data_IF_510276009431
#
_entry.id   IF_510276009431
#
_cell.length_a   1.000
_cell.length_b   1.000
_cell.length_c   1.000
_cell.angle_alpha   90.00
_cell.angle_beta   90.00
_cell.angle_gamma   90.00
#
_symmetry.space_group_name_H-M   'P 1'
#
loop_
_entity.id
_entity.type
_entity.pdbx_description
1 polymer ?
#
# COMPACT_ATOMS: atom_id res chain seq x y z
N UNK A 1 -28.14 -5.08 55.91
CA UNK A 1 -28.06 -4.81 54.28
C UNK A 1 -27.04 -4.55 53.19
N UNK A 2 -27.33 -5.68 52.97
CA UNK A 2 -26.22 -6.45 51.62
C UNK A 2 -26.11 -5.39 50.89
N UNK A 3 -24.54 -5.26 50.46
CA UNK A 3 -24.11 -4.41 49.12
C UNK A 3 -24.34 -5.53 47.77
N UNK A 4 -25.18 -4.86 47.23
CA UNK A 4 -26.17 -5.13 45.63
C UNK A 4 -24.61 -5.26 44.84
N UNK A 5 -23.58 -6.31 44.64
CA UNK A 5 -22.41 -5.90 43.65
C UNK A 5 -23.03 -5.73 41.98
N UNK A 6 -23.23 -4.57 41.55
CA UNK A 6 -23.66 -4.17 40.44
C UNK A 6 -22.61 -5.01 39.23
N UNK A 7 -23.26 -6.13 38.55
CA UNK A 7 -22.61 -7.48 37.57
C UNK A 7 -22.54 -6.42 36.72
N UNK A 8 -21.14 -5.57 35.96
CA UNK A 8 -20.99 -5.11 35.02
C UNK A 8 -21.23 -5.81 33.76
N UNK A 9 -21.83 -5.26 32.89
CA UNK A 9 -22.13 -6.38 32.06
C UNK A 9 -21.72 -5.97 30.72
N UNK A 10 -20.77 -6.74 30.13
CA UNK A 10 -19.95 -6.82 29.30
C UNK A 10 -20.14 -6.53 27.80
N UNK A 11 -20.18 -5.94 27.36
CA UNK A 11 -20.81 -5.31 25.91
C UNK A 11 -19.69 -5.80 24.68
N UNK A 12 -20.51 -6.81 23.94
CA UNK A 12 -19.58 -6.59 23.04
C UNK A 12 -20.34 -6.11 21.39
N UNK A 13 -19.30 -5.42 20.80
CA UNK A 13 -19.74 -4.57 19.31
C UNK A 13 -18.90 -5.04 17.98
N UNK A 14 -19.51 -5.42 17.30
CA UNK A 14 -18.84 -5.35 15.61
C UNK A 14 -18.68 -4.57 15.11
N UNK A 15 -17.42 -3.86 14.45
CA UNK A 15 -17.60 -3.23 13.23
C UNK A 15 -17.27 -3.47 12.16
N UNK A 16 -18.30 -3.17 11.02
CA UNK A 16 -17.86 -4.25 9.54
C UNK A 16 -18.05 -3.05 8.72
N UNK A 17 -16.90 -2.63 8.06
CA UNK A 17 -16.45 -1.52 6.87
C UNK A 17 -16.14 -2.69 5.72
N UNK A 18 -17.33 -2.96 4.77
CA UNK A 18 -16.99 -3.31 3.43
C UNK A 18 -16.69 -3.36 2.24
N UNK A 19 -16.40 -2.03 2.59
CA UNK A 19 -15.19 -1.52 1.29
C UNK A 19 -14.86 0.11 2.31
N UNK A 20 -13.08 0.17 2.11
CA UNK A 20 -12.72 0.99 2.63
C UNK A 20 -12.47 2.33 1.55
N UNK A 21 -12.90 3.13 2.11
CA UNK A 21 -12.85 4.48 0.99
C UNK A 21 -12.01 4.98 1.10
N UNK A 22 -11.00 5.83 -0.02
CA UNK A 22 -9.84 6.93 0.35
C UNK A 22 -8.90 6.08 0.25
N UNK A 23 -8.64 4.82 0.10
CA UNK A 23 -7.46 4.41 -0.40
C UNK A 23 -7.00 3.47 -1.98
N UNK A 24 -5.55 3.23 -1.93
CA UNK A 24 -5.74 2.85 -2.95
C UNK A 24 -6.14 1.13 -2.87
N UNK A 25 -6.45 0.48 -4.25
CA UNK A 25 -6.29 -1.16 -4.02
C UNK A 25 -8.11 -0.90 -3.21
N UNK A 26 -8.67 -2.67 -2.95
CA UNK A 26 -9.62 -2.71 -2.49
C UNK A 26 -9.55 -3.34 -1.35
N UNK A 27 -10.18 -2.88 -0.08
CA UNK A 27 -10.00 -3.61 1.20
C UNK A 27 -11.26 -3.56 1.72
N UNK A 28 -11.59 -4.15 2.99
CA UNK A 28 -12.60 -4.34 4.15
C UNK A 28 -11.64 -4.63 5.55
N UNK A 29 -12.93 -3.77 6.58
CA UNK A 29 -12.39 -3.87 7.43
C UNK A 29 -13.20 -4.74 8.52
N UNK A 30 -12.67 -5.47 9.38
CA UNK A 30 -13.63 -6.42 10.13
C UNK A 30 -13.08 -5.79 11.91
N UNK A 31 -13.39 -5.36 12.77
CA UNK A 31 -13.46 -5.65 14.20
C UNK A 31 -14.25 -5.99 15.38
N UNK A 32 -13.72 -6.78 16.13
CA UNK A 32 -14.91 -6.55 17.23
C UNK A 32 -14.01 -6.28 18.77
N UNK A 33 -15.13 -5.03 19.81
CA UNK A 33 -15.01 -4.27 20.53
C UNK A 33 -15.44 -5.07 21.66
N UNK A 34 -14.45 -5.60 22.66
CA UNK A 34 -15.27 -6.23 24.18
C UNK A 34 -15.18 -5.10 25.04
N UNK A 35 -16.33 -4.48 25.54
CA UNK A 35 -15.74 -3.42 26.70
C UNK A 35 -15.44 -2.06 25.65
N UNK A 36 -13.75 -2.17 26.55
CA UNK A 36 -13.01 -1.00 25.77
C UNK A 36 -11.80 -1.62 24.81
N UNK A 37 -11.94 -2.77 25.36
CA UNK A 37 -10.85 -3.34 24.16
C UNK A 37 -11.18 -3.85 22.56
N UNK A 38 -10.26 -3.37 21.84
CA UNK A 38 -10.18 -3.78 20.75
C UNK A 38 -9.74 -5.57 20.96
N UNK A 39 -10.41 -6.45 20.64
CA UNK A 39 -10.38 -8.37 20.92
C UNK A 39 -10.21 -8.55 19.55
N UNK A 40 -10.29 -8.34 18.19
CA UNK A 40 -10.03 -8.83 17.17
C UNK A 40 -10.52 -7.87 15.86
N UNK A 41 -9.04 -7.87 14.67
CA UNK A 41 -9.29 -7.07 14.05
C UNK A 41 -8.87 -8.00 12.81
N UNK A 42 -9.69 -7.34 11.58
CA UNK A 42 -9.06 -8.51 10.53
C UNK A 42 -9.09 -7.88 9.41
N UNK A 43 -8.22 -7.51 8.45
CA UNK A 43 -8.47 -7.20 7.44
C UNK A 43 -8.34 -7.89 5.54
N UNK A 44 -9.20 -7.40 4.90
CA UNK A 44 -9.59 -8.34 3.77
C UNK A 44 -9.23 -7.53 2.67
N UNK A 45 -7.77 -7.83 2.18
CA UNK A 45 -7.90 -7.79 0.74
C UNK A 45 -8.66 -8.52 -0.45
N UNK A 46 -9.45 -7.76 -1.16
CA UNK A 46 -10.69 -8.53 -1.93
C UNK A 46 -10.01 -8.03 -3.48
N UNK A 47 -8.92 -7.26 -4.08
CA UNK A 47 -9.20 -6.58 -4.68
C UNK A 47 -7.91 -7.94 -5.67
N UNK A 48 -8.71 -8.35 -7.09
CA UNK A 48 -8.20 -9.23 -7.91
C UNK A 48 -6.67 -9.03 -8.21
N UNK A 49 -5.91 -10.69 -8.11
CA UNK A 49 -4.72 -10.67 -8.66
C UNK A 49 -4.43 -9.85 -10.13
N UNK A 50 -3.63 -8.70 -10.24
CA UNK A 50 -3.37 -8.84 -11.46
C UNK A 50 -2.04 -9.55 -12.22
N UNK A 51 -1.51 -10.24 -11.15
CA UNK A 51 -0.19 -10.89 -11.85
C UNK A 51 0.61 -10.67 -12.35
N UNK A 52 1.34 -8.95 -11.89
CA UNK A 52 2.41 -8.44 -12.66
C UNK A 52 3.36 -9.71 -13.01
N UNK A 53 4.19 -10.29 -11.79
CA UNK A 53 5.25 -10.92 -12.27
C UNK A 53 5.32 -12.24 -12.86
N UNK A 54 4.11 -13.09 -13.09
CA UNK A 54 3.81 -14.07 -14.36
C UNK A 54 3.48 -12.93 -15.88
N UNK A 55 3.01 -12.03 -15.61
CA UNK A 55 3.25 -11.09 -16.89
C UNK A 55 4.60 -10.81 -17.57
N UNK A 56 5.38 -10.15 -16.58
CA UNK A 56 6.85 -10.40 -16.62
C UNK A 56 7.55 -11.51 -17.74
N UNK A 57 7.04 -12.68 -17.42
CA UNK A 57 7.84 -13.91 -17.51
C UNK A 57 7.95 -13.95 -19.51
N UNK A 58 9.23 -14.21 -19.98
CA UNK A 58 9.29 -14.11 -21.39
C UNK A 58 9.34 -12.48 -21.84
N UNK A 59 9.24 -11.91 -21.12
CA UNK A 59 9.13 -10.17 -21.95
C UNK A 59 10.59 -9.70 -21.79
N UNK A 60 11.06 -8.80 -22.55
CA UNK A 60 11.66 -8.09 -22.58
C UNK A 60 12.70 -6.99 -21.44
N UNK A 61 13.07 -7.31 -20.84
CA UNK A 61 13.56 -6.15 -19.39
C UNK A 61 13.38 -4.91 -19.71
N UNK A 62 13.57 -3.78 -20.43
CA UNK A 62 13.04 -3.36 -21.66
C UNK A 62 11.67 -2.76 -20.99
N UNK A 63 10.96 -3.64 -21.16
CA UNK A 63 9.74 -3.55 -20.74
C UNK A 63 9.22 -3.00 -19.52
N UNK A 64 10.18 -3.67 -18.57
CA UNK A 64 9.41 -3.52 -17.34
C UNK A 64 9.38 -2.75 -16.38
N UNK A 65 10.37 -1.31 -16.47
CA UNK A 65 9.98 -0.38 -16.16
C UNK A 65 8.24 0.54 -16.74
N UNK A 66 7.82 -0.06 -17.32
CA UNK A 66 7.05 0.63 -17.88
C UNK A 66 5.69 -0.46 -16.97
N UNK A 67 5.67 -1.75 -17.52
CA UNK A 67 4.86 -2.55 -16.63
C UNK A 67 4.90 -2.46 -15.57
N UNK A 68 5.53 -2.14 -14.58
CA UNK A 68 5.55 -2.02 -13.46
C UNK A 68 4.98 -0.92 -13.11
N UNK A 69 5.56 0.29 -13.15
CA UNK A 69 5.00 1.40 -13.16
C UNK A 69 3.15 1.29 -13.42
N UNK A 70 2.75 0.40 -14.00
CA UNK A 70 0.83 0.12 -13.52
C UNK A 70 0.88 -0.84 -12.75
N UNK A 71 1.39 -0.99 -11.71
CA UNK A 71 1.20 -1.60 -10.26
C UNK A 71 0.10 -0.93 -9.13
N UNK A 72 0.76 0.08 -9.50
CA UNK A 72 0.31 1.82 -8.67
C UNK A 72 0.15 2.36 -8.99
N UNK A 73 -1.16 3.50 -9.30
CA UNK A 73 -1.44 5.01 -10.21
C UNK A 73 -1.21 5.72 -9.07
N UNK A 74 -0.66 5.23 -7.95
CA UNK A 74 -0.07 6.69 -6.82
C UNK A 74 1.04 7.04 -6.92
N UNK A 75 2.03 5.44 -6.83
CA UNK A 75 3.44 5.59 -6.51
C UNK A 75 3.74 5.17 -7.97
N UNK A 76 3.50 5.62 -9.29
CA UNK A 76 4.29 4.76 -10.81
C UNK A 76 5.93 4.86 -10.77
N UNK A 77 6.64 5.56 -9.96
CA UNK A 77 7.90 6.20 -10.35
C UNK A 77 9.00 5.19 -9.18
N UNK A 78 8.04 4.99 -8.07
CA UNK A 78 8.31 3.86 -7.18
C UNK A 78 9.14 2.19 -7.43
N UNK A 79 8.33 1.92 -8.54
CA UNK A 79 7.92 0.89 -9.22
C UNK A 79 9.09 1.14 -10.33
N UNK A 80 8.84 1.91 -11.31
CA UNK A 80 9.55 1.97 -11.80
C UNK A 80 11.25 2.35 -12.03
N UNK A 81 11.29 2.76 -10.49
CA UNK A 81 12.96 3.44 -10.82
C UNK A 81 13.19 1.68 -9.72
N UNK A 82 12.49 0.74 -8.76
CA UNK A 82 12.61 -0.46 -8.70
C UNK A 82 13.26 -1.28 -9.78
N UNK A 83 12.42 -1.06 -10.57
CA UNK A 83 12.75 -2.05 -12.25
C UNK A 83 13.92 -1.82 -12.83
N UNK A 84 13.95 -0.12 -13.01
CA UNK A 84 15.75 0.12 -13.16
C UNK A 84 16.60 -0.17 -12.76
N UNK A 85 16.59 -0.45 -11.25
CA UNK A 85 17.89 -0.10 -10.45
C UNK A 85 18.14 -2.05 -10.29
N UNK A 86 16.84 -2.91 -10.55
CA UNK A 86 17.21 -4.70 -10.85
C UNK A 86 17.70 -4.74 -11.91
N UNK A 87 17.51 -3.96 -12.77
CA UNK A 87 18.07 -4.00 -14.14
C UNK A 87 19.48 -3.62 -14.19
N UNK A 88 19.59 -2.64 -14.15
CA UNK A 88 21.22 -2.20 -13.64
C UNK A 88 22.11 -2.56 -12.87
N UNK A 89 21.51 -3.38 -11.97
CA UNK A 89 22.46 -4.59 -11.01
C UNK A 89 22.27 -5.92 -11.92
N UNK A 90 21.49 -6.68 -12.81
CA UNK A 90 21.65 -7.43 -13.42
C UNK A 90 22.34 -7.59 -14.69
N UNK A 91 22.54 -6.18 -15.25
CA UNK A 91 23.59 -6.42 -16.65
C UNK A 91 25.17 -5.33 -15.92
N UNK A 92 25.10 -5.02 -14.65
CA UNK A 92 26.54 -4.59 -14.21
C UNK A 92 26.55 -3.53 -14.59
N UNK A 93 25.44 -2.27 -14.29
CA UNK A 93 25.36 -1.35 -15.70
C UNK A 93 25.58 -0.09 -14.13
N UNK A 94 26.97 0.63 -14.57
CA UNK A 94 27.22 2.22 -13.91
C UNK A 94 26.56 3.14 -14.66
N UNK A 95 25.85 3.92 -13.79
CA UNK A 95 25.38 5.24 -14.44
C UNK A 95 26.03 6.70 -13.69
N UNK A 96 26.09 7.22 -14.84
CA UNK A 96 26.10 8.57 -14.55
C UNK A 96 26.01 9.36 -13.50
N UNK A 97 26.57 10.17 -12.35
CA UNK A 97 26.08 10.73 -11.11
C UNK A 97 24.90 12.21 -11.73
N UNK A 98 25.00 12.52 -12.54
CA UNK A 98 23.99 13.30 -13.25
C UNK A 98 22.62 12.10 -13.17
N UNK A 99 22.91 11.25 -13.66
CA UNK A 99 21.21 10.52 -14.52
C UNK A 99 21.07 10.06 -12.91
N UNK A 100 22.02 10.04 -12.12
CA UNK A 100 21.14 9.00 -10.40
C UNK A 100 20.21 10.55 -9.61
N UNK A 101 21.23 11.64 -10.23
CA UNK A 101 20.99 12.73 -9.35
C UNK A 101 19.30 13.24 -10.11
N UNK A 102 19.57 13.27 -11.39
CA UNK A 102 17.75 13.24 -11.92
C UNK A 102 16.68 12.35 -11.56
N UNK A 103 16.96 10.62 -11.37
CA UNK A 103 15.91 10.00 -11.12
C UNK A 103 15.87 10.12 -8.87
N UNK A 104 16.68 10.63 -8.61
CA UNK A 104 16.59 10.91 -7.11
C UNK A 104 15.40 11.83 -7.02
N UNK A 105 15.75 13.32 -8.05
CA UNK A 105 14.60 14.47 -8.00
C UNK A 105 13.31 13.91 -8.29
N UNK A 106 13.32 13.33 -9.58
CA UNK A 106 12.45 12.42 -9.72
C UNK A 106 11.26 11.70 -8.90
N UNK A 107 11.93 10.51 -8.38
CA UNK A 107 11.42 9.97 -7.46
C UNK A 107 11.33 10.90 -5.55
N UNK A 108 11.75 12.39 -5.51
CA UNK A 108 11.05 13.23 -4.25
C UNK A 108 10.31 14.26 -5.30
N UNK A 109 10.11 14.08 -6.42
CA UNK A 109 8.94 14.90 -6.63
C UNK A 109 7.54 14.02 -6.94
N UNK A 110 7.65 12.87 -6.56
CA UNK A 110 6.66 11.45 -6.46
C UNK A 110 6.05 12.03 -5.06
N UNK A 111 7.16 11.85 -4.37
CA UNK A 111 6.94 11.75 -2.66
C UNK A 111 6.34 12.81 -2.12
N UNK A 112 6.84 14.04 -2.66
CA UNK A 112 5.67 15.44 -2.46
C UNK A 112 4.93 15.18 -2.79
N UNK A 113 4.65 14.60 -4.15
CA UNK A 113 2.80 14.91 -4.26
C UNK A 113 2.04 13.55 -4.01
N UNK A 114 3.10 12.51 -3.48
CA UNK A 114 1.71 11.47 -3.01
C UNK A 114 1.40 11.91 -1.15
N UNK A 115 2.44 12.30 -1.00
CA UNK A 115 2.21 12.87 0.44
C UNK A 115 1.15 14.04 0.55
N UNK A 116 0.82 15.05 -0.10
CA UNK A 116 0.06 15.96 -0.43
C UNK A 116 -1.49 15.50 -0.89
N UNK A 117 -1.36 14.48 -2.06
CA UNK A 117 -2.64 13.92 -1.96
C UNK A 117 -3.45 13.01 -0.84
N UNK A 118 -2.48 12.49 -0.08
CA UNK A 118 -2.72 11.96 1.43
C UNK A 118 -3.27 12.83 2.27
N UNK A 119 -2.57 14.01 2.31
CA UNK A 119 -2.83 14.65 3.58
C UNK A 119 -4.11 15.33 3.07
N UNK A 120 -4.28 15.97 2.08
CA UNK A 120 -5.27 17.02 1.72
C UNK A 120 -7.05 15.85 1.07
N UNK A 121 -6.62 14.67 0.39
CA UNK A 121 -7.68 14.28 0.03
C UNK A 121 -7.95 12.71 0.45
N UNK A 122 -6.81 11.57 1.34
CA UNK A 122 -7.57 10.68 1.34
C UNK A 122 -7.27 10.54 3.24
N UNK A 123 -6.93 11.43 4.01
CA UNK A 123 -6.87 11.06 6.03
C UNK A 123 -8.19 11.52 6.20
#
# INVERSE_FOLDING_TARGET
MEPKTATKRTRTRTLKVDVLARVEGEGALYARIKDRDVTDVQFRIFEPPRMFEALLRGRASREAPDITARICGICPVAYQMSAVHAIENAFGVEIDPAVRSLRRLLYCAEWIESHALHIYMLH
#
